data_IF_750482966519
#
_entry.id   IF_750482966519
#
_cell.length_a   1.000
_cell.length_b   1.000
_cell.length_c   1.000
_cell.angle_alpha   90.00
_cell.angle_beta   90.00
_cell.angle_gamma   90.00
#
_symmetry.space_group_name_H-M   'P 1'
#
loop_
_entity.id
_entity.type
_entity.pdbx_description
1 polymer ?
#
# COMPACT_ATOMS: atom_id res chain seq x y z
N UNK A 1 -15.32 4.54 -18.03
CA UNK A 1 -13.96 3.27 -17.74
C UNK A 1 -12.94 4.21 -16.88
N UNK A 2 -11.86 3.77 -15.72
CA UNK A 2 -11.46 3.92 -15.67
C UNK A 2 -9.99 4.39 -16.36
N UNK A 3 -9.26 5.31 -16.60
CA UNK A 3 -8.01 4.88 -17.28
C UNK A 3 -7.02 3.97 -16.82
N UNK A 4 -7.24 2.65 -15.90
CA UNK A 4 -6.18 2.08 -15.26
C UNK A 4 -6.73 0.86 -15.40
N UNK A 5 -5.69 -0.04 -15.17
CA UNK A 5 -5.79 -1.64 -15.42
C UNK A 5 -5.25 -2.03 -16.90
N UNK A 6 -5.61 -1.30 -18.42
CA UNK A 6 -5.23 -1.30 -19.51
C UNK A 6 -3.80 -0.45 -20.14
N UNK A 7 -3.05 -1.22 -20.88
CA UNK A 7 -2.62 -2.20 -20.96
C UNK A 7 -2.54 -3.24 -20.04
N UNK A 8 -3.10 -4.81 -19.84
CA UNK A 8 -2.96 -5.64 -18.73
C UNK A 8 -1.90 -6.34 -18.80
N UNK A 9 -0.90 -6.85 -18.24
CA UNK A 9 0.43 -7.90 -18.50
C UNK A 9 0.22 -8.71 -16.93
N UNK A 10 -0.33 -9.53 -17.58
CA UNK A 10 -0.43 -10.75 -16.15
C UNK A 10 0.80 -11.78 -16.54
N UNK A 11 1.28 -12.01 -15.77
CA UNK A 11 2.50 -13.34 -15.36
C UNK A 11 2.30 -14.47 -14.30
N UNK A 12 2.25 -15.45 -14.54
CA UNK A 12 1.94 -16.30 -13.89
C UNK A 12 3.34 -16.55 -12.97
N UNK A 13 4.37 -15.80 -13.04
CA UNK A 13 5.31 -15.98 -12.01
C UNK A 13 6.47 -14.58 -12.70
N UNK A 14 6.65 -13.66 -11.80
CA UNK A 14 7.64 -12.54 -12.19
C UNK A 14 8.93 -12.27 -11.21
N UNK A 15 10.13 -12.00 -11.14
CA UNK A 15 10.91 -11.56 -10.01
C UNK A 15 10.31 -10.39 -9.37
N UNK A 16 9.60 -9.45 -10.11
CA UNK A 16 8.84 -8.11 -9.33
C UNK A 16 8.21 -7.73 -10.43
N UNK A 17 6.15 -7.60 -9.72
CA UNK A 17 5.32 -6.75 -10.38
C UNK A 17 5.96 -5.40 -10.39
N UNK A 18 7.09 -4.83 -9.70
CA UNK A 18 7.46 -3.32 -9.61
C UNK A 18 8.17 -3.26 -10.96
N UNK A 19 9.59 -4.64 -11.02
CA UNK A 19 9.96 -4.23 -11.76
C UNK A 19 9.76 -4.51 -13.07
N UNK A 20 9.24 -5.21 -13.66
CA UNK A 20 8.15 -5.53 -14.63
C UNK A 20 7.61 -4.18 -15.30
N UNK A 21 6.55 -3.67 -14.44
CA UNK A 21 6.37 -2.39 -14.74
C UNK A 21 7.13 -1.00 -15.10
N UNK A 22 8.34 -0.84 -14.19
CA UNK A 22 9.32 -0.16 -14.27
C UNK A 22 9.90 0.16 -15.72
N UNK A 23 10.25 -1.13 -16.15
CA UNK A 23 10.79 -1.51 -17.62
C UNK A 23 9.50 -1.31 -18.72
N UNK A 24 8.14 -1.59 -18.42
CA UNK A 24 7.25 -1.48 -19.94
C UNK A 24 7.54 0.21 -19.17
N UNK A 25 7.21 1.07 -18.16
CA UNK A 25 7.08 2.73 -17.88
C UNK A 25 8.56 3.22 -18.83
N UNK A 26 9.70 2.89 -18.78
CA UNK A 26 10.66 3.19 -19.18
C UNK A 26 10.45 2.84 -20.87
N UNK A 27 9.78 1.65 -21.44
CA UNK A 27 9.59 1.38 -23.01
C UNK A 27 8.44 2.46 -23.56
N UNK A 28 7.81 3.77 -22.00
CA UNK A 28 6.64 4.26 -23.19
C UNK A 28 5.86 3.70 -22.72
N UNK A 29 4.85 2.39 -21.64
CA UNK A 29 3.88 2.29 -21.30
C UNK A 29 3.39 3.67 -21.18
N UNK A 30 1.82 3.56 -21.37
CA UNK A 30 0.76 4.41 -21.30
C UNK A 30 0.43 4.66 -19.58
N UNK A 31 -0.06 5.75 -19.15
CA UNK A 31 -0.74 5.63 -18.22
C UNK A 31 -1.38 4.57 -17.47
N UNK A 32 -1.59 3.60 -16.20
CA UNK A 32 -2.56 2.91 -15.89
C UNK A 32 -2.38 1.43 -16.65
N UNK A 33 -1.03 1.31 -17.33
CA UNK A 33 -0.79 0.27 -17.93
C UNK A 33 -0.44 -0.48 -16.34
N UNK A 34 -1.09 -2.01 -16.18
CA UNK A 34 -1.53 -2.69 -14.97
C UNK A 34 0.00 -3.73 -15.27
N UNK A 35 0.27 -4.72 -14.55
CA UNK A 35 1.00 -5.93 -14.42
C UNK A 35 1.05 -6.36 -13.13
N UNK A 36 0.06 -7.64 -13.17
CA UNK A 36 0.06 -8.63 -11.99
C UNK A 36 0.89 -9.88 -12.13
N UNK A 37 0.97 -10.62 -11.07
CA UNK A 37 1.87 -11.99 -10.57
C UNK A 37 1.23 -12.92 -9.96
N UNK A 38 1.07 -14.21 -10.63
CA UNK A 38 0.11 -15.03 -9.46
C UNK A 38 1.78 -15.11 -8.44
N UNK A 39 2.72 -15.15 -8.59
CA UNK A 39 4.00 -15.16 -7.46
C UNK A 39 5.05 -14.08 -7.99
N UNK A 40 5.32 -13.74 -6.78
CA UNK A 40 7.09 -13.41 -6.67
C UNK A 40 8.19 -14.08 -6.59
N UNK A 41 9.18 -14.14 -7.56
CA UNK A 41 10.70 -15.03 -7.15
C UNK A 41 10.93 -13.85 -5.99
N UNK A 42 11.24 -13.07 -6.31
CA UNK A 42 11.95 -11.67 -5.86
C UNK A 42 11.32 -10.08 -5.45
N UNK A 43 9.79 -10.61 -4.79
CA UNK A 43 9.35 -9.44 -4.55
C UNK A 43 9.63 -8.79 -2.89
N UNK A 44 9.11 -7.52 -2.88
CA UNK A 44 10.19 -6.63 -2.29
C UNK A 44 9.15 -5.44 -1.58
N UNK A 45 9.34 -4.55 -0.69
CA UNK A 45 9.09 -3.94 0.07
C UNK A 45 9.83 -2.48 0.00
N UNK A 46 9.66 -2.11 1.19
CA UNK A 46 10.68 -0.76 1.65
C UNK A 46 11.54 -1.36 1.87
N UNK A 47 13.03 -0.63 1.77
CA UNK A 47 14.42 -1.22 2.69
C UNK A 47 14.64 -2.35 2.33
N UNK A 48 14.00 -3.39 0.87
CA UNK A 48 14.35 -4.61 0.61
C UNK A 48 14.13 -5.44 1.27
N UNK A 49 13.13 -5.77 2.29
CA UNK A 49 12.20 -6.43 2.90
C UNK A 49 11.55 -7.30 1.71
N UNK A 50 11.85 -8.52 1.95
CA UNK A 50 11.34 -9.21 1.37
C UNK A 50 9.44 -9.55 1.30
N UNK A 51 8.77 -9.18 -0.06
CA UNK A 51 7.46 -9.74 -0.05
C UNK A 51 7.07 -11.35 -0.03
N UNK A 52 6.99 -12.12 0.67
CA UNK A 52 6.87 -13.67 0.69
C UNK A 52 5.63 -14.13 0.73
N UNK A 53 5.11 -15.06 0.21
CA UNK A 53 3.47 -15.60 0.11
C UNK A 53 3.28 -16.71 -1.09
N UNK A 54 2.56 -17.60 -0.50
CA UNK A 54 2.06 -18.08 -1.36
C UNK A 54 1.63 -18.01 -2.47
N UNK A 55 2.24 -18.35 -4.13
CA UNK A 55 1.16 -18.34 -5.20
C UNK A 55 -0.40 -18.53 -5.17
N UNK A 56 -0.64 -17.35 -6.04
CA UNK A 56 -2.18 -17.73 -6.23
C UNK A 56 -3.07 -16.50 -4.95
N UNK A 57 -2.58 -16.38 -3.84
CA UNK A 57 -3.31 -16.59 -2.05
C UNK A 57 -3.39 -14.88 -1.93
N UNK A 58 -2.35 -13.78 -3.05
CA UNK A 58 -2.36 -12.51 -2.46
C UNK A 58 -2.49 -11.85 -4.23
N UNK A 59 -3.02 -10.77 -3.74
CA UNK A 59 -3.17 -9.80 -4.94
C UNK A 59 -1.65 -9.05 -4.99
N UNK A 60 -1.03 -9.31 -6.11
CA UNK A 60 0.41 -8.88 -6.23
C UNK A 60 0.27 -8.02 -7.68
N UNK A 61 0.53 -6.27 -7.42
CA UNK A 61 0.05 -5.63 -8.40
C UNK A 61 1.12 -4.17 -8.73
N UNK A 62 1.14 -4.13 -10.10
CA UNK A 62 1.96 -2.58 -10.35
C UNK A 62 1.66 -1.79 -11.01
N UNK A 63 0.66 -0.50 -11.07
CA UNK A 63 0.39 0.49 -12.00
C UNK A 63 1.36 1.21 -12.40
N UNK A 64 1.53 1.83 -13.68
CA UNK A 64 2.34 2.87 -14.16
C UNK A 64 1.47 4.01 -14.19
N UNK A 65 1.78 5.34 -13.40
CA UNK A 65 1.12 6.01 -13.16
C UNK A 65 1.86 7.67 -14.49
N UNK A 66 1.53 8.24 -15.15
CA UNK A 66 2.27 8.94 -15.68
C UNK A 66 1.53 10.60 -15.14
N UNK A 67 2.02 11.76 -16.20
CA UNK A 67 1.70 13.20 -16.08
C UNK A 67 1.07 13.29 -13.83
N UNK A 68 2.34 13.01 -13.27
CA UNK A 68 2.04 13.07 -11.86
C UNK A 68 1.93 14.29 -11.21
N UNK A 69 2.57 15.84 -11.84
CA UNK A 69 2.94 16.57 -11.70
C UNK A 69 3.62 16.50 -10.23
N UNK A 70 3.15 17.26 -9.35
CA UNK A 70 3.47 17.64 -7.45
C UNK A 70 3.02 16.65 -7.18
N UNK A 71 2.04 16.35 -7.97
CA UNK A 71 1.00 15.06 -6.98
C UNK A 71 1.65 13.42 -6.74
N UNK A 72 2.77 13.35 -7.31
CA UNK A 72 3.49 12.01 -6.80
C UNK A 72 3.99 11.71 -5.46
N UNK A 73 3.94 12.51 -4.79
CA UNK A 73 5.01 12.51 -3.29
C UNK A 73 3.27 12.22 -2.38
N UNK A 74 2.01 12.26 -3.17
CA UNK A 74 0.81 11.29 -2.80
C UNK A 74 0.34 10.41 -2.93
N UNK A 75 0.86 9.84 -4.01
CA UNK A 75 0.76 8.66 -4.42
C UNK A 75 1.17 7.52 -3.55
N UNK A 76 1.51 7.10 -2.38
CA UNK A 76 1.71 6.45 -1.32
C UNK A 76 0.55 6.00 -0.17
N UNK A 77 -0.03 7.55 -0.29
CA UNK A 77 -0.78 8.04 0.49
C UNK A 77 -2.44 7.60 -0.23
N UNK A 78 -2.81 7.91 -1.36
CA UNK A 78 -4.02 7.52 -2.23
C UNK A 78 -4.14 5.90 -2.40
N UNK A 79 -3.17 5.70 -2.83
CA UNK A 79 -3.06 4.16 -2.69
C UNK A 79 -2.85 3.23 -1.91
N UNK A 80 -2.61 3.76 -0.38
CA UNK A 80 -2.85 3.23 0.96
C UNK A 80 -4.89 3.03 0.86
N UNK A 81 -5.19 4.90 0.99
CA UNK A 81 -6.63 4.81 1.13
C UNK A 81 -7.42 4.05 0.33
N UNK A 82 -7.15 3.79 -1.42
CA UNK A 82 -7.84 3.12 -2.09
C UNK A 82 -7.25 1.64 -1.64
N UNK A 83 -6.37 0.90 -0.79
CA UNK A 83 -6.79 -0.24 -0.39
C UNK A 83 -7.67 -0.65 0.80
N UNK A 84 -7.49 0.40 1.24
CA UNK A 84 -8.85 0.55 2.39
C UNK A 84 -9.95 0.72 1.99
N UNK A 85 -10.39 1.29 0.71
CA UNK A 85 -11.91 1.21 0.35
C UNK A 85 -11.73 -0.09 -0.65
N UNK A 86 -10.88 -0.47 -1.01
CA UNK A 86 -10.83 -1.87 -1.72
C UNK A 86 -11.37 -3.31 -0.79
N UNK A 87 -10.76 -2.95 0.24
CA UNK A 87 -10.44 -4.17 1.72
C UNK A 87 -11.78 -4.06 2.24
N UNK A 88 -12.50 -2.86 2.02
CA UNK A 88 -13.75 -2.56 3.01
C UNK A 88 -14.70 -3.27 2.36
N UNK A 89 -14.80 -2.83 1.00
CA UNK A 89 -16.03 -3.49 0.39
C UNK A 89 -15.78 -4.83 0.08
N UNK A 90 -15.03 -5.57 0.18
CA UNK A 90 -14.88 -7.15 0.04
C UNK A 90 -15.05 -7.93 1.17
N UNK A 91 -14.69 -7.02 1.99
CA UNK A 91 -14.66 -7.82 3.59
C UNK A 91 -15.54 -7.67 4.64
N UNK A 92 -16.01 -6.41 4.65
CA UNK A 92 -16.66 -5.57 6.05
C UNK A 92 -15.80 -5.20 6.74
N UNK A 93 -14.67 -5.27 6.96
CA UNK A 93 -13.81 -5.30 7.63
C UNK A 93 -12.87 -3.89 8.01
N UNK A 94 -13.10 -2.97 8.92
CA UNK A 94 -12.16 -1.58 8.26
C UNK A 94 -10.52 -1.57 8.88
N UNK A 95 -10.36 -1.05 7.91
CA UNK A 95 -9.11 -1.13 7.92
C UNK A 95 -8.41 0.60 8.01
N UNK A 96 -7.11 0.18 8.80
CA UNK A 96 -6.46 1.71 9.28
C UNK A 96 -4.93 1.81 8.35
N UNK A 97 -4.20 2.88 7.99
CA UNK A 97 -3.19 3.09 7.77
C UNK A 97 -2.25 3.61 8.62
N UNK A 98 -1.12 2.50 8.50
CA UNK A 98 0.32 2.49 9.15
C UNK A 98 1.25 3.45 8.26
N UNK A 99 1.19 4.70 8.87
CA UNK A 99 2.63 4.93 8.10
C UNK A 99 3.52 4.53 8.00
N UNK A 100 4.48 4.59 7.00
CA UNK A 100 4.21 5.16 5.93
C UNK A 100 3.15 4.46 4.36
N UNK A 101 3.14 3.45 4.59
CA UNK A 101 3.02 2.73 3.77
C UNK A 101 2.46 1.20 4.15
N UNK A 102 1.80 1.00 5.14
CA UNK A 102 1.40 -0.54 5.67
C UNK A 102 -0.43 -0.30 5.77
N UNK A 103 -1.31 -1.12 5.00
CA UNK A 103 -2.57 -1.16 5.41
C UNK A 103 -2.89 -2.33 6.50
N UNK A 104 -3.52 -1.89 7.65
CA UNK A 104 -3.52 -2.54 9.07
C UNK A 104 -4.85 -3.32 9.15
N UNK A 105 -5.51 -4.72 9.56
CA UNK A 105 -6.97 -4.65 10.03
C UNK A 105 -6.37 -5.77 11.15
N UNK A 106 -7.23 -5.21 12.49
CA UNK A 106 -7.25 -5.60 13.94
C UNK A 106 -5.52 -5.56 14.64
N UNK A 107 -4.82 -4.58 14.30
CA UNK A 107 -3.40 -3.89 14.30
C UNK A 107 -2.65 -4.93 13.21
N UNK A 108 -2.94 -5.99 12.54
CA UNK A 108 -1.94 -6.87 11.43
C UNK A 108 -1.78 -6.49 9.74
N UNK A 109 -0.71 -6.40 9.99
CA UNK A 109 -0.30 -6.08 8.76
C UNK A 109 -1.14 -6.66 7.16
N UNK A 110 -2.05 -6.03 6.52
CA UNK A 110 -3.11 -6.68 5.39
C UNK A 110 -1.99 -6.55 4.32
N UNK A 111 -1.52 -5.29 3.98
CA UNK A 111 -1.01 -4.84 2.55
C UNK A 111 0.47 -4.24 2.89
N UNK A 112 1.07 -4.18 1.80
CA UNK A 112 2.36 -3.14 1.54
C UNK A 112 1.80 -2.61 0.81
N UNK A 113 1.93 -0.49 0.32
CA UNK A 113 2.58 -0.50 -0.96
C UNK A 113 4.12 0.15 -0.95
N UNK A 114 4.36 0.40 -2.61
CA UNK A 114 6.06 0.05 -2.94
C UNK A 114 5.63 1.48 -3.93
N UNK A 115 5.61 2.57 -3.84
CA UNK A 115 5.98 3.77 -5.10
C UNK A 115 7.35 4.04 -5.47
N UNK A 116 7.75 4.25 -6.89
CA UNK A 116 9.35 4.26 -7.26
C UNK A 116 8.73 4.90 -8.54
N UNK A 117 9.24 6.60 -8.09
CA UNK A 117 9.15 7.37 -9.31
C UNK A 117 10.28 7.98 -10.21
N UNK A 118 10.21 8.22 -11.03
CA UNK A 118 11.00 9.18 -12.13
C UNK A 118 10.33 9.87 -12.61
N UNK A 119 10.33 10.77 -11.77
CA UNK A 119 9.24 12.61 -12.14
C UNK A 119 10.12 12.90 -13.20
N UNK A 120 11.60 12.95 -13.62
CA UNK A 120 12.41 13.53 -14.56
C UNK A 120 12.23 12.72 -15.43
N UNK A 121 12.03 11.48 -16.20
CA UNK A 121 11.09 10.32 -16.76
C UNK A 121 9.74 10.44 -16.73
N UNK A 122 8.76 11.39 -15.95
CA UNK A 122 7.22 11.44 -16.17
C UNK A 122 6.89 10.11 -16.27
N UNK A 123 7.14 9.76 -14.89
CA UNK A 123 6.38 8.21 -14.24
C UNK A 123 6.84 7.53 -13.00
N UNK A 124 5.54 7.19 -12.65
CA UNK A 124 6.02 6.63 -11.28
C UNK A 124 4.87 4.96 -11.20
N UNK A 125 5.68 4.24 -10.29
CA UNK A 125 5.09 2.24 -10.68
C UNK A 125 4.62 2.68 -8.96
N UNK A 126 3.37 2.24 -8.55
CA UNK A 126 2.81 1.81 -7.85
C UNK A 126 2.24 0.78 -7.78
N UNK A 127 3.24 -0.13 -6.85
CA UNK A 127 3.20 -1.31 -6.39
C UNK A 127 2.43 -1.75 -5.34
N UNK A 128 1.72 -3.06 -5.12
CA UNK A 128 0.70 -2.75 -4.14
C UNK A 128 0.88 -4.72 -4.25
N UNK A 129 1.22 -5.31 -2.66
CA UNK A 129 0.64 -6.50 -2.55
C UNK A 129 -0.46 -6.44 -1.10
N UNK A 130 -1.23 -7.14 -1.53
CA UNK A 130 -2.84 -7.10 -0.63
C UNK A 130 -2.97 -8.90 -0.67
N UNK A 131 -2.99 -9.15 1.14
CA UNK A 131 -3.01 -10.54 1.37
C UNK A 131 -4.41 -10.68 1.38
N UNK A 132 -4.84 -11.70 0.29
CA UNK A 132 -6.50 -11.96 0.33
C UNK A 132 -6.88 -13.04 0.92
N UNK A 133 -6.86 -14.07 0.48
CA UNK A 133 -6.64 -15.95 0.67
C UNK A 133 -5.89 -16.36 1.38
N UNK A 134 -4.84 -15.53 2.21
CA UNK A 134 -3.85 -16.34 2.25
C UNK A 134 -4.10 -17.14 4.12
N UNK A 135 -4.10 -17.83 4.20
CA UNK A 135 -4.34 -18.74 5.31
C UNK A 135 -3.02 -18.20 6.72
N UNK A 136 -3.68 -18.66 7.44
CA UNK A 136 -2.46 -18.44 8.79
C UNK A 136 -0.88 -19.14 9.02
N UNK A 137 -1.45 -20.55 8.45
CA UNK A 137 -0.29 -21.77 7.96
C UNK A 137 0.33 -21.33 7.08
N UNK A 138 -0.24 -20.39 5.54
CA UNK A 138 0.66 -19.90 4.77
C UNK A 138 1.69 -18.59 4.81
N UNK A 139 2.02 -18.27 6.17
CA UNK A 139 2.33 -17.17 6.61
C UNK A 139 3.86 -17.99 7.30
N UNK A 140 4.94 -17.48 7.39
CA UNK A 140 6.37 -17.88 7.69
C UNK A 140 5.35 -18.00 9.37
N UNK A 141 6.27 -19.01 10.61
CA UNK A 141 6.11 -18.43 11.78
C UNK A 141 6.24 -17.22 12.68
N UNK A 142 7.18 -16.59 11.89
CA UNK A 142 7.56 -15.28 12.34
C UNK A 142 6.33 -14.03 12.21
N UNK A 143 5.46 -14.43 11.15
CA UNK A 143 4.54 -12.91 11.00
C UNK A 143 3.28 -13.90 11.42
N UNK A 144 3.24 -14.87 11.97
CA UNK A 144 1.58 -15.02 12.57
C UNK A 144 1.07 -13.63 13.44
N UNK A 145 1.79 -12.89 14.51
CA UNK A 145 1.40 -12.12 15.03
C UNK A 145 1.11 -10.74 14.35
N UNK A 146 2.03 -10.88 13.32
CA UNK A 146 2.01 -9.07 12.88
C UNK A 146 2.04 -9.01 11.62
N UNK A 147 1.00 -9.79 10.49
CA UNK A 147 0.49 -10.37 9.39
C UNK A 147 -0.71 -10.71 9.07
N UNK A 148 -1.65 -10.18 8.46
CA UNK A 148 -3.35 -11.12 8.28
C UNK A 148 -3.81 -11.02 6.89
N UNK A 149 -4.51 -11.24 6.67
CA UNK A 149 -5.41 -11.68 5.30
C UNK A 149 -6.82 -11.20 5.56
N UNK A 150 -7.55 -10.85 4.49
CA UNK A 150 -9.15 -10.82 4.25
C UNK A 150 -9.75 -11.81 4.59
N UNK A 151 -8.84 -12.99 4.22
CA UNK A 151 -9.59 -14.60 4.94
C UNK A 151 -9.54 -15.02 6.22
N UNK A 152 -8.77 -14.09 6.91
CA UNK A 152 -8.39 -14.35 8.39
C UNK A 152 -9.49 -13.68 9.49
N UNK A 153 -9.70 -12.20 8.49
CA UNK A 153 -10.15 -11.35 8.94
C UNK A 153 -12.04 -10.75 8.77
N UNK A 154 -12.41 -11.75 7.24
CA UNK A 154 -13.68 -11.63 7.00
C UNK A 154 -14.24 -13.46 6.84
N UNK A 155 -15.42 -13.40 6.77
CA UNK A 155 -16.38 -14.34 6.63
C UNK A 155 -16.83 -14.42 5.08
N UNK A 156 -16.38 -13.28 3.87
CA UNK A 156 -16.87 -13.28 2.91
C UNK A 156 -16.03 -13.51 1.62
N UNK A 157 -14.87 -14.55 1.89
CA UNK A 157 -13.78 -13.95 1.18
C UNK A 157 -13.83 -15.96 0.53
N UNK A 158 -13.63 -15.72 -0.94
CA UNK A 158 -13.38 -17.21 -1.36
C UNK A 158 -13.26 -17.22 -3.16
N UNK A 159 -13.33 -17.90 -3.39
CA UNK A 159 -12.69 -18.05 -4.93
C UNK A 159 -13.29 -16.94 -5.49
N UNK A 160 -12.31 -16.46 -5.79
CA UNK A 160 -12.30 -15.15 -7.23
C UNK A 160 -12.58 -13.86 -6.11
N UNK A 161 -12.28 -13.95 -4.60
CA UNK A 161 -11.94 -12.37 -4.15
C UNK A 161 -10.47 -11.86 -4.46
N UNK A 162 -9.64 -12.82 -5.13
CA UNK A 162 -8.38 -11.45 -5.61
C UNK A 162 -8.81 -11.00 -6.62
N UNK A 163 -9.71 -11.24 -7.82
CA UNK A 163 -10.52 -10.19 -8.92
C UNK A 163 -11.08 -9.31 -8.73
N UNK A 164 -12.01 -9.63 -7.37
CA UNK A 164 -12.49 -8.65 -6.86
C UNK A 164 -11.73 -7.69 -6.08
N UNK A 165 -11.36 -8.15 -5.09
CA UNK A 165 -9.84 -6.53 -4.53
C UNK A 165 -9.49 -5.96 -5.69
N UNK A 166 -9.00 -6.51 -6.77
CA UNK A 166 -8.03 -6.17 -7.60
C UNK A 166 -9.25 -5.10 -8.33
N UNK A 167 -10.07 -5.35 -8.55
CA UNK A 167 -11.00 -4.42 -9.73
C UNK A 167 -11.27 -3.50 -8.50
N UNK A 168 -12.00 -3.62 -7.21
CA UNK A 168 -12.32 -2.72 -6.37
C UNK A 168 -10.86 -1.39 -6.15
N UNK A 169 -9.86 -1.98 -6.01
CA UNK A 169 -8.64 -1.50 -5.92
C UNK A 169 -8.57 -0.34 -6.99
N UNK A 170 -8.98 -0.90 -8.26
CA UNK A 170 -8.62 0.13 -9.89
C UNK A 170 -9.29 0.78 -9.70
N UNK A 171 -10.56 0.67 -9.19
CA UNK A 171 -12.13 1.62 -9.26
C UNK A 171 -11.54 2.78 -8.39
N UNK A 172 -11.24 2.58 -6.91
CA UNK A 172 -11.00 3.58 -6.11
C UNK A 172 -9.95 4.16 -6.17
N UNK A 173 -8.69 3.55 -6.45
CA UNK A 173 -7.48 4.34 -7.06
C UNK A 173 -7.42 5.24 -8.06
N UNK A 174 -8.21 4.74 -9.10
CA UNK A 174 -8.70 5.94 -10.22
C UNK A 174 -9.51 7.24 -9.81
N UNK A 175 -10.88 6.56 -8.96
CA UNK A 175 -11.17 7.68 -8.37
C UNK A 175 -10.65 9.13 -7.16
N UNK A 176 -9.89 8.25 -6.62
CA UNK A 176 -8.97 9.00 -5.78
C UNK A 176 -7.71 10.10 -6.56
N UNK A 177 -6.69 9.35 -7.66
CA UNK A 177 -6.20 10.07 -8.23
C UNK A 177 -6.84 11.18 -8.95
N UNK A 178 -8.47 11.61 -9.00
CA UNK A 178 -8.73 12.55 -9.50
C UNK A 178 -9.02 13.77 -8.33
N UNK A 179 -9.17 13.47 -7.03
CA UNK A 179 -9.42 13.93 -5.86
C UNK A 179 -8.53 15.41 -5.93
N UNK A 180 -9.20 16.16 -4.97
CA UNK A 180 -7.81 17.18 -4.38
C UNK A 180 -7.36 16.59 -3.62
N UNK A 181 -6.13 17.52 -3.17
CA UNK A 181 -5.48 17.07 -2.33
C UNK A 181 -5.61 17.09 -0.79
N UNK A 182 -6.70 17.57 -0.57
CA UNK A 182 -7.25 18.20 1.02
C UNK A 182 -8.51 16.87 0.96
N UNK A 183 -8.86 16.62 0.28
CA UNK A 183 -9.75 15.14 -0.14
C UNK A 183 -8.89 13.66 0.17
N UNK A 184 -7.66 13.75 -0.17
CA UNK A 184 -7.49 12.44 -0.15
C UNK A 184 -6.43 12.35 1.00
N UNK A 185 -5.78 13.56 1.43
CA UNK A 185 -5.49 13.55 3.00
C UNK A 185 -6.27 13.77 3.80
N UNK A 186 -7.97 14.30 3.94
CA UNK A 186 -9.00 13.78 4.75
C UNK A 186 -9.14 12.42 5.00
N UNK A 187 -9.30 11.26 4.00
CA UNK A 187 -9.60 10.01 3.40
C UNK A 187 -8.34 9.21 4.27
N UNK A 188 -7.10 9.70 3.98
CA UNK A 188 -5.79 8.73 4.92
C UNK A 188 -5.76 9.23 6.47
N UNK A 189 -6.59 10.59 7.19
CA UNK A 189 -6.51 10.86 8.33
C UNK A 189 -7.61 10.22 9.20
N UNK A 190 -8.55 10.05 8.42
CA UNK A 190 -9.84 9.20 8.73
C UNK A 190 -9.35 7.63 8.83
N UNK A 191 -8.43 7.25 8.82
CA UNK A 191 -8.12 5.59 9.04
C UNK A 191 -6.47 5.75 9.36
N UNK A 192 -5.80 7.14 10.29
CA UNK A 192 -5.03 6.94 10.57
C UNK A 192 -4.39 5.76 11.80
N UNK A 193 -3.79 4.96 11.82
CA UNK A 193 -3.84 3.70 12.68
C UNK A 193 -2.47 4.83 14.08
N UNK A 194 -1.47 5.94 13.80
CA UNK A 194 -0.83 5.96 14.51
C UNK A 194 -1.38 7.41 15.49
N UNK A 195 -1.79 7.64 14.71
CA UNK A 195 -2.34 9.10 15.34
C UNK A 195 -3.03 9.12 17.25
N UNK A 196 -2.17 10.17 17.85
CA UNK A 196 -2.27 9.86 19.04
C UNK A 196 -1.39 9.16 20.19
N UNK A 197 -1.11 7.80 19.53
CA UNK A 197 -0.51 7.08 19.86
C UNK A 197 1.54 7.00 20.09
N UNK A 198 1.88 6.63 21.02
CA UNK A 198 3.50 6.34 21.17
C UNK A 198 4.05 5.75 20.06
N UNK A 199 5.03 6.38 19.29
CA UNK A 199 6.23 5.56 18.52
C UNK A 199 7.38 6.26 18.86
N UNK A 200 8.67 4.97 18.05
CA UNK A 200 9.57 4.91 17.91
C UNK A 200 10.33 4.98 16.48
N UNK A 201 11.31 5.55 15.98
CA UNK A 201 11.84 5.45 14.70
C UNK A 201 13.28 5.83 14.86
N UNK A 202 14.47 5.42 13.82
CA UNK A 202 15.19 5.73 13.58
C UNK A 202 15.70 7.16 14.33
N UNK A 203 16.06 7.90 14.84
CA UNK A 203 16.45 9.37 15.41
C UNK A 203 15.22 9.53 16.62
N UNK A 204 14.73 9.25 17.21
CA UNK A 204 13.95 8.87 18.39
C UNK A 204 12.60 8.71 18.82
N UNK A 205 11.69 8.95 19.73
CA UNK A 205 10.31 8.82 20.39
C UNK A 205 9.85 9.82 20.34
N UNK A 206 8.12 9.69 20.56
CA UNK A 206 7.29 10.49 20.55
C UNK A 206 5.99 10.36 20.25
N UNK A 207 4.87 11.12 20.43
CA UNK A 207 3.72 11.08 20.02
C UNK A 207 3.58 11.21 18.72
N UNK A 208 2.64 10.62 17.43
CA UNK A 208 2.62 10.69 16.55
C UNK A 208 1.36 11.63 16.17
N UNK A 209 0.89 12.86 15.92
CA UNK A 209 0.30 13.94 15.10
C UNK A 209 -0.94 13.75 14.14
N UNK A 210 -0.11 12.95 13.57
CA UNK A 210 -0.95 12.89 11.91
C UNK A 210 -0.34 13.48 10.72
N UNK A 211 -0.62 13.56 9.99
CA UNK A 211 0.19 13.77 8.50
C UNK A 211 0.13 15.17 8.06
N UNK A 212 1.19 15.99 7.65
CA UNK A 212 1.08 17.44 7.25
C UNK A 212 0.53 17.50 5.85
N UNK A 213 0.44 18.49 5.20
CA UNK A 213 -0.08 18.61 4.02
C UNK A 213 0.85 18.14 2.60
N UNK A 214 1.88 17.70 3.07
CA UNK A 214 2.81 16.86 2.32
C UNK A 214 2.74 15.58 2.13
N UNK A 215 2.41 14.78 3.40
CA UNK A 215 2.45 13.93 3.74
C UNK A 215 3.15 13.21 4.90
N UNK A 216 4.12 13.55 5.18
CA UNK A 216 5.10 13.97 6.42
C UNK A 216 4.50 13.47 7.56
N UNK A 217 5.08 12.23 8.23
CA UNK A 217 4.35 12.41 9.50
C UNK A 217 4.64 13.15 10.60
N UNK A 218 3.67 13.98 11.38
CA UNK A 218 4.22 15.15 12.29
C UNK A 218 4.35 13.96 13.46
N UNK A 219 4.89 14.31 14.44
CA UNK A 219 5.51 13.74 15.67
C UNK A 219 5.73 14.94 16.93
N UNK A 220 5.05 14.43 18.16
CA UNK A 220 5.65 15.57 18.96
C UNK A 220 6.47 14.89 20.43
N UNK A 221 7.55 15.16 19.92
CA UNK A 221 8.43 15.33 21.27
C UNK A 221 8.97 15.80 22.10
N UNK A 222 9.89 15.25 23.13
CA UNK A 222 9.89 16.07 24.32
C UNK A 222 10.63 17.42 24.15
N UNK A 223 11.26 17.64 22.77
CA UNK A 223 12.64 18.50 22.11
C UNK A 223 11.54 19.43 20.89
N UNK A 224 10.26 19.08 21.11
CA UNK A 224 9.37 20.19 20.17
C UNK A 224 8.65 19.24 19.03
N UNK A 225 8.35 19.51 18.13
CA UNK A 225 7.43 18.99 16.72
C UNK A 225 9.07 18.70 15.57
N UNK A 226 8.58 17.53 14.99
CA UNK A 226 9.27 17.09 13.97
C UNK A 226 8.64 16.59 13.04
N UNK A 227 8.92 16.72 11.67
CA UNK A 227 8.17 16.01 10.51
C UNK A 227 9.20 14.57 9.87
N UNK A 228 8.72 13.95 9.87
CA UNK A 228 9.19 12.50 8.62
C UNK A 228 9.10 12.46 7.56
N UNK A 229 9.23 12.94 6.37
CA UNK A 229 9.05 12.63 5.19
C UNK A 229 8.89 11.28 4.93
N UNK A 230 9.92 10.24 5.40
CA UNK A 230 10.09 9.01 4.96
C UNK A 230 10.70 8.69 6.38
N UNK A 231 10.95 6.93 6.31
CA UNK A 231 11.22 6.16 7.51
C UNK A 231 10.52 5.25 7.95
N UNK A 232 11.24 4.15 9.13
CA UNK A 232 9.99 3.15 9.42
C UNK A 232 10.19 3.96 11.14
N UNK A 233 8.53 3.33 11.04
CA UNK A 233 8.05 4.03 12.68
C UNK A 233 7.40 2.52 13.16
N UNK A 234 7.75 2.47 14.59
CA UNK A 234 7.45 1.56 15.40
C UNK A 234 6.59 1.80 16.68
N UNK A 235 4.98 1.11 16.73
CA UNK A 235 4.25 1.36 17.83
C UNK A 235 5.35 0.99 19.06
N UNK A 236 5.07 1.69 20.43
CA UNK A 236 5.90 1.21 21.52
C UNK A 236 4.95 0.39 22.26
N UNK A 237 5.11 -0.51 22.93
CA UNK A 237 4.10 -1.57 23.74
C UNK A 237 4.40 -1.14 24.95
N UNK A 238 3.70 -0.51 25.49
CA UNK A 238 3.58 -0.12 26.91
C UNK A 238 4.16 -1.64 27.83
N UNK A 239 5.26 -1.72 28.21
CA UNK A 239 5.67 -3.04 29.09
C UNK A 239 5.71 -2.40 30.29
#
# INVERSE_FOLDING_TARGET
>A
MSGLGLPWVHHREADSTNERAKALANSGAPHGTLVTADEQTAGHGRQGRAWVGVPGTAVLMSVVVRDLGERHALLPLTAAVAVCEAAEACSGARCAIKWPNDVWIGGSKLAGILVEARPQAGWAVVGVGINVTTTIDDFPKGLHEIATSLAIEGSRIGQGSRDAVLSAFLEAFAALLRRDRDGILDEWRSRDALRGRQIAWDGGEGTAGGIDHSGALLVETGRGKVALEAGEVHLRVDV
#
